data_IF_574603717706
#
_entry.id   IF_574603717706
#
_cell.length_a   1.000
_cell.length_b   1.000
_cell.length_c   1.000
_cell.angle_alpha   90.00
_cell.angle_beta   90.00
_cell.angle_gamma   90.00
#
_symmetry.space_group_name_H-M   'P 1'
#
loop_
_entity.id
_entity.type
_entity.pdbx_description
1 polymer ?
#
# COMPACT_ATOMS: atom_id res chain seq x y z
N UNK A 1 58.57 -11.45 53.36
CA UNK A 1 57.84 -10.98 52.36
C UNK A 1 56.89 -11.47 51.85
N UNK A 2 55.81 -10.82 51.39
CA UNK A 2 54.64 -10.85 50.80
C UNK A 2 54.60 -12.32 49.63
N UNK A 3 53.72 -13.22 49.96
CA UNK A 3 52.22 -13.12 49.49
C UNK A 3 51.70 -14.12 48.32
N UNK A 4 50.73 -14.66 47.87
CA UNK A 4 49.63 -14.87 47.57
C UNK A 4 48.93 -16.24 47.09
N UNK A 5 47.78 -16.15 47.02
CA UNK A 5 46.23 -16.51 47.10
C UNK A 5 45.96 -17.33 46.31
N UNK A 6 45.72 -18.71 46.66
CA UNK A 6 44.95 -19.86 46.19
C UNK A 6 43.55 -19.69 44.87
N UNK A 7 43.63 -20.92 44.57
CA UNK A 7 42.47 -20.90 43.24
C UNK A 7 41.82 -22.29 43.75
N UNK A 8 40.88 -22.85 43.98
CA UNK A 8 39.76 -23.89 43.86
C UNK A 8 38.86 -23.34 42.51
N UNK A 9 38.76 -24.68 41.67
CA UNK A 9 37.84 -24.31 40.80
C UNK A 9 36.40 -25.45 40.78
N UNK A 10 35.59 -25.58 40.53
CA UNK A 10 34.44 -26.32 41.25
C UNK A 10 33.76 -26.79 39.54
N UNK A 11 33.52 -27.72 39.18
CA UNK A 11 32.57 -28.00 38.11
C UNK A 11 31.34 -27.51 38.11
N UNK A 12 30.61 -26.86 37.48
CA UNK A 12 28.93 -27.04 37.20
C UNK A 12 28.37 -26.79 35.18
N UNK A 13 28.13 -28.01 35.18
CA UNK A 13 27.24 -28.31 33.97
C UNK A 13 25.75 -27.46 34.00
N UNK A 14 25.56 -26.96 32.97
CA UNK A 14 24.48 -25.68 33.13
C UNK A 14 23.47 -26.48 31.93
N UNK A 15 21.91 -26.87 32.44
CA UNK A 15 21.38 -27.48 31.27
C UNK A 15 20.30 -25.54 31.27
N UNK A 16 20.70 -25.87 29.41
CA UNK A 16 20.11 -24.73 28.79
C UNK A 16 18.74 -24.76 28.64
N UNK A 17 18.10 -23.73 29.35
CA UNK A 17 16.37 -23.19 29.63
C UNK A 17 16.47 -22.76 28.10
N UNK A 18 15.08 -23.58 27.37
CA UNK A 18 14.77 -22.83 25.64
C UNK A 18 13.46 -21.73 26.24
N UNK A 19 13.82 -20.71 26.11
CA UNK A 19 12.59 -19.94 26.71
C UNK A 19 11.97 -19.71 24.80
N UNK A 20 11.03 -19.96 24.45
CA UNK A 20 9.94 -20.31 23.62
C UNK A 20 9.38 -18.56 23.74
N UNK A 21 9.40 -17.30 22.66
CA UNK A 21 9.25 -16.39 22.69
C UNK A 21 7.84 -16.17 21.68
N UNK A 22 6.51 -16.15 22.18
CA UNK A 22 5.28 -15.81 21.78
C UNK A 22 5.93 -15.04 21.04
N UNK A 23 5.73 -15.06 19.16
CA UNK A 23 5.46 -13.85 19.02
C UNK A 23 4.15 -13.00 18.70
N UNK A 24 3.97 -11.73 19.18
CA UNK A 24 2.42 -10.79 19.05
C UNK A 24 1.96 -11.21 17.41
N UNK A 25 1.21 -11.95 17.52
CA UNK A 25 0.27 -11.68 16.21
C UNK A 25 -0.39 -10.20 15.91
N UNK A 26 0.24 -9.39 15.43
CA UNK A 26 0.10 -7.94 14.80
C UNK A 26 -0.89 -8.48 13.60
N UNK A 27 -2.61 -8.26 13.81
CA UNK A 27 -3.59 -8.19 12.81
C UNK A 27 -2.96 -7.24 11.39
N UNK A 28 -2.34 -7.82 10.78
CA UNK A 28 -2.11 -7.24 9.80
C UNK A 28 -3.17 -6.76 9.12
N UNK A 29 -3.41 -5.26 8.73
CA UNK A 29 -4.68 -5.00 7.52
C UNK A 29 -4.32 -5.68 6.17
N UNK A 30 -5.30 -5.86 6.06
CA UNK A 30 -4.89 -7.13 4.92
C UNK A 30 -5.39 -6.13 3.57
N UNK A 31 -4.21 -5.20 2.92
CA UNK A 31 -4.07 -4.70 1.92
C UNK A 31 -5.05 -5.24 0.60
N UNK A 32 -5.69 -6.26 0.68
CA UNK A 32 -6.44 -6.64 -0.18
C UNK A 32 -8.37 -6.27 -0.21
N UNK A 33 -8.01 -5.20 1.04
CA UNK A 33 -9.78 -3.80 0.67
C UNK A 33 -9.41 -3.08 -0.53
N UNK A 34 -7.95 -2.60 -1.11
CA UNK A 34 -7.78 -1.81 -2.34
C UNK A 34 -8.44 -2.74 -3.74
N UNK A 35 -8.06 -4.33 -3.60
CA UNK A 35 -8.87 -5.08 -4.55
C UNK A 35 -9.86 -4.52 -5.36
N UNK A 36 -10.26 -4.50 -6.43
CA UNK A 36 -11.32 -4.28 -7.57
C UNK A 36 -11.43 -3.19 -7.70
N UNK A 37 -12.61 -2.68 -8.25
CA UNK A 37 -12.53 -1.52 -9.68
C UNK A 37 -13.11 -0.22 -8.67
N UNK A 38 -12.75 0.85 -8.71
CA UNK A 38 -12.65 1.94 -8.37
C UNK A 38 -12.70 2.82 -9.54
N UNK A 39 -13.81 4.14 -9.49
CA UNK A 39 -14.22 4.72 -10.34
C UNK A 39 -14.25 6.44 -9.68
N UNK A 40 -13.96 7.26 -10.51
CA UNK A 40 -13.50 8.82 -10.17
C UNK A 40 -14.04 9.80 -11.31
N UNK A 41 -14.46 10.75 -10.76
CA UNK A 41 -14.44 11.86 -11.75
C UNK A 41 -13.60 13.00 -11.43
N UNK A 42 -13.00 13.09 -12.44
CA UNK A 42 -11.67 13.79 -12.17
C UNK A 42 -12.28 15.27 -13.17
N UNK A 43 -12.53 16.76 -11.97
CA UNK A 43 -12.86 17.97 -12.69
C UNK A 43 -10.84 18.78 -13.13
N UNK A 44 -10.63 18.47 -14.04
CA UNK A 44 -9.61 19.58 -14.53
C UNK A 44 -9.78 20.73 -15.34
N UNK A 45 -9.98 21.63 -14.75
CA UNK A 45 -10.69 22.90 -15.49
C UNK A 45 -12.16 22.74 -16.27
N UNK A 46 -11.70 23.00 -17.41
CA UNK A 46 -12.82 22.80 -18.52
C UNK A 46 -13.41 21.44 -19.03
N UNK A 47 -12.51 20.77 -18.05
CA UNK A 47 -12.71 19.01 -18.61
C UNK A 47 -13.08 18.20 -17.67
N UNK A 48 -14.21 17.32 -17.95
CA UNK A 48 -14.49 16.61 -16.44
C UNK A 48 -14.39 14.81 -17.00
N UNK A 49 -13.32 14.22 -16.62
CA UNK A 49 -13.12 13.15 -17.03
C UNK A 49 -13.86 11.79 -16.11
N UNK A 50 -13.99 10.43 -16.72
CA UNK A 50 -14.20 9.35 -15.35
C UNK A 50 -13.04 8.67 -15.67
N UNK A 51 -12.41 8.23 -14.78
CA UNK A 51 -11.16 7.81 -14.40
C UNK A 51 -11.69 6.46 -13.42
N UNK A 52 -11.34 5.23 -14.28
CA UNK A 52 -11.61 3.55 -13.29
C UNK A 52 -9.79 3.10 -13.20
N UNK A 53 -9.70 2.66 -12.24
CA UNK A 53 -8.91 2.01 -11.61
C UNK A 53 -9.38 0.81 -11.21
N UNK A 54 -8.50 -0.36 -12.08
CA UNK A 54 -8.78 -1.95 -11.57
C UNK A 54 -7.35 -1.95 -10.55
N UNK A 55 -7.82 -2.54 -9.91
CA UNK A 55 -6.49 -3.27 -8.58
C UNK A 55 -6.93 -4.41 -8.32
N UNK A 56 -5.61 -5.37 -8.36
CA UNK A 56 -5.98 -6.84 -8.45
C UNK A 56 -4.65 -7.18 -7.83
N UNK A 57 -4.48 -8.47 -7.51
CA UNK A 57 -3.14 -9.14 -6.60
C UNK A 57 -2.71 -9.78 -7.83
N UNK A 58 -1.43 -10.05 -8.07
CA UNK A 58 -0.65 -10.91 -8.59
C UNK A 58 -0.13 -12.72 -8.33
N UNK A 59 0.71 -13.14 -8.75
CA UNK A 59 0.76 -14.32 -8.78
C UNK A 59 1.66 -14.79 -7.25
N UNK A 60 2.43 -13.35 -7.07
CA UNK A 60 3.10 -13.29 -5.66
C UNK A 60 2.47 -12.57 -4.42
N UNK A 61 0.99 -12.47 -4.66
CA UNK A 61 0.32 -11.22 -3.73
C UNK A 61 0.64 -10.03 -3.73
N UNK A 62 1.11 -9.47 -4.89
CA UNK A 62 1.70 -8.10 -4.84
C UNK A 62 0.37 -7.45 -5.86
N UNK A 63 0.08 -6.18 -5.16
CA UNK A 63 -0.47 -5.17 -5.51
C UNK A 63 -0.25 -4.60 -6.67
N UNK A 64 -1.34 -5.13 -7.81
CA UNK A 64 -1.29 -4.43 -9.13
C UNK A 64 -2.43 -3.94 -9.73
N UNK A 65 -2.34 -3.08 -11.12
CA UNK A 65 -3.25 -3.02 -11.61
C UNK A 65 -3.20 -2.03 -13.26
N UNK A 66 -4.65 -1.89 -13.91
CA UNK A 66 -4.70 -0.96 -14.65
C UNK A 66 -5.62 0.48 -14.63
N UNK A 67 -5.94 1.45 -15.36
CA UNK A 67 -6.47 2.39 -15.29
C UNK A 67 -6.67 2.82 -17.27
N UNK A 68 -8.48 3.01 -17.16
CA UNK A 68 -9.35 3.12 -18.00
C UNK A 68 -9.49 4.75 -18.03
N UNK A 69 -9.61 5.63 -19.29
CA UNK A 69 -10.07 6.74 -19.26
C UNK A 69 -11.00 6.94 -20.61
N UNK A 70 -12.52 6.50 -20.10
CA UNK A 70 -13.29 6.39 -21.52
C UNK A 70 -13.36 7.30 -22.40
N UNK A 71 -13.33 8.27 -22.02
CA UNK A 71 -13.81 9.87 -22.84
C UNK A 71 -12.19 9.92 -23.74
N UNK A 72 -11.41 9.22 -23.48
CA UNK A 72 -10.55 9.25 -24.67
C UNK A 72 -9.88 7.92 -25.19
N UNK A 73 -10.90 7.07 -24.86
CA UNK A 73 -10.86 5.60 -25.62
C UNK A 73 -9.36 5.25 -24.93
N UNK A 74 -9.17 5.46 -24.28
CA UNK A 74 -7.53 4.78 -23.52
C UNK A 74 -8.12 3.71 -22.38
N UNK A 75 -7.69 2.39 -22.38
CA UNK A 75 -8.33 1.16 -21.84
C UNK A 75 -7.32 0.30 -21.33
N UNK A 76 -7.15 -0.13 -20.36
CA UNK A 76 -5.67 -0.80 -19.70
C UNK A 76 -4.42 -0.57 -19.56
N UNK A 77 -4.47 0.71 -18.87
CA UNK A 77 -3.00 1.77 -19.07
C UNK A 77 -2.62 0.67 -17.69
N UNK A 78 -1.11 0.16 -17.59
CA UNK A 78 -0.95 -0.60 -16.99
C UNK A 78 -0.61 0.46 -15.77
N UNK A 79 -0.65 0.75 -14.19
CA UNK A 79 -0.26 1.33 -13.46
C UNK A 79 1.43 0.74 -13.05
N UNK A 80 2.14 1.66 -12.86
CA UNK A 80 3.16 1.50 -12.29
C UNK A 80 3.62 0.89 -10.83
N UNK A 81 3.01 1.61 -10.00
CA UNK A 81 2.88 1.08 -8.75
C UNK A 81 1.41 1.30 -8.03
N UNK A 82 0.98 0.29 -7.22
CA UNK A 82 -0.16 0.08 -6.13
C UNK A 82 0.12 -0.23 -4.71
N UNK A 83 0.16 0.59 -3.99
CA UNK A 83 0.45 0.51 -2.75
C UNK A 83 -0.14 0.95 -1.78
N UNK A 84 -0.66 -0.30 -0.49
CA UNK A 84 -1.69 0.48 0.59
C UNK A 84 -0.98 0.26 2.04
N UNK A 85 -1.07 1.36 2.45
CA UNK A 85 -0.68 1.93 3.73
C UNK A 85 -1.96 1.87 5.15
N UNK A 86 -2.55 1.15 5.54
CA UNK A 86 -3.44 1.30 6.02
C UNK A 86 -4.37 1.29 5.76
N UNK A 87 -5.11 2.74 5.40
CA UNK A 87 -6.62 2.88 4.89
C UNK A 87 -5.59 4.06 3.46
N UNK A 88 -4.36 4.21 3.46
CA UNK A 88 -4.06 5.35 2.18
C UNK A 88 -3.37 4.30 0.96
N UNK A 89 -4.08 4.25 -0.15
CA UNK A 89 -3.94 3.91 -1.00
C UNK A 89 -3.08 4.87 -1.97
N UNK A 90 -2.14 4.54 -2.45
CA UNK A 90 -1.18 5.20 -3.44
C UNK A 90 -0.98 4.17 -5.03
N UNK A 91 -1.44 5.16 -5.92
CA UNK A 91 -1.01 4.68 -7.14
C UNK A 91 -0.43 5.58 -8.29
N UNK A 92 0.57 4.98 -9.45
CA UNK A 92 1.24 5.53 -10.01
C UNK A 92 1.37 5.03 -11.52
N UNK A 93 0.71 6.26 -12.88
CA UNK A 93 0.88 5.47 -13.58
C UNK A 93 1.87 6.25 -14.89
N UNK A 94 1.62 5.82 -15.92
CA UNK A 94 2.95 6.25 -17.24
C UNK A 94 2.25 7.66 -17.50
N UNK A 95 2.63 8.70 -17.71
CA UNK A 95 1.56 9.82 -18.06
C UNK A 95 3.28 11.03 -18.41
N UNK A 96 2.73 11.80 -19.38
CA UNK A 96 3.93 13.29 -19.68
C UNK A 96 4.16 14.04 -18.16
N UNK A 97 5.07 13.85 -17.25
CA UNK A 97 5.22 14.58 -15.82
C UNK A 97 5.15 13.69 -14.58
N UNK A 98 4.27 12.70 -15.15
CA UNK A 98 3.88 11.77 -13.97
C UNK A 98 2.86 11.82 -13.49
N UNK A 99 2.27 10.54 -13.24
CA UNK A 99 1.07 10.72 -12.52
C UNK A 99 0.54 9.66 -11.37
N UNK A 100 0.00 9.91 -10.29
CA UNK A 100 0.33 9.52 -8.87
C UNK A 100 -1.74 10.05 -8.43
N UNK A 101 -2.02 8.82 -8.00
CA UNK A 101 -3.02 9.07 -7.27
C UNK A 101 -2.87 8.88 -5.52
N UNK A 102 -3.16 9.46 -4.72
CA UNK A 102 -3.31 9.29 -3.60
C UNK A 102 -4.42 9.53 -2.75
N UNK A 103 -4.85 8.60 -1.79
CA UNK A 103 -6.05 8.64 -1.53
C UNK A 103 -6.33 8.28 0.05
N UNK A 104 -7.14 8.34 0.75
CA UNK A 104 -7.59 7.52 2.38
C UNK A 104 -8.61 7.26 1.90
N UNK A 105 -9.03 5.58 2.22
CA UNK A 105 -10.30 5.57 2.44
C UNK A 105 -10.95 5.62 4.22
N UNK A 106 -12.23 6.20 4.00
CA UNK A 106 -13.43 6.08 5.03
C UNK A 106 -14.25 5.01 5.46
N UNK A 107 -14.52 5.19 6.65
CA UNK A 107 -15.41 4.15 7.22
C UNK A 107 -16.83 3.64 5.89
N UNK A 108 -17.00 4.78 5.53
CA UNK A 108 -18.23 4.65 4.29
C UNK A 108 -17.44 3.67 2.99
N UNK A 109 -16.26 3.43 2.70
CA UNK A 109 -15.65 2.81 2.10
C UNK A 109 -15.32 4.20 0.55
N UNK A 110 -15.59 4.99 1.07
CA UNK A 110 -14.99 6.11 -0.38
C UNK A 110 -14.01 6.36 -0.22
N UNK A 111 -13.02 6.46 -1.00
CA UNK A 111 -11.61 6.94 -1.24
C UNK A 111 -11.82 8.81 -1.49
N UNK A 112 -10.83 9.45 -0.32
CA UNK A 112 -10.60 10.87 -0.37
C UNK A 112 -9.36 10.77 -0.78
N UNK A 113 -9.13 11.59 -1.96
CA UNK A 113 -7.60 11.22 -2.75
C UNK A 113 -7.46 12.87 -3.55
N UNK A 114 -6.34 12.83 -4.00
CA UNK A 114 -5.80 13.52 -4.86
C UNK A 114 -5.26 13.05 -6.15
N UNK A 115 -5.67 13.44 -7.22
CA UNK A 115 -5.01 12.99 -8.66
C UNK A 115 -3.64 13.84 -8.78
N UNK A 116 -2.85 13.90 -9.36
CA UNK A 116 -1.54 14.61 -9.46
C UNK A 116 -1.07 14.11 -10.73
N UNK A 117 -0.56 14.97 -11.88
CA UNK A 117 0.04 15.09 -12.96
C UNK A 117 0.73 16.24 -13.85
N UNK A 118 2.16 15.68 -13.25
CA UNK A 118 3.10 16.88 -13.53
C UNK A 118 3.27 17.95 -12.15
N UNK A 119 2.63 19.19 -12.34
CA UNK A 119 2.87 20.21 -11.66
C UNK A 119 1.06 20.68 -11.01
N UNK A 120 0.23 19.74 -11.93
CA UNK A 120 -0.92 20.05 -11.36
C UNK A 120 -1.87 18.87 -10.77
N UNK A 121 -2.61 19.19 -9.70
CA UNK A 121 -3.70 18.40 -8.63
C UNK A 121 -4.66 18.58 -8.65
N UNK A 122 -5.50 17.85 -8.75
CA UNK A 122 -6.68 17.92 -8.52
C UNK A 122 -7.27 16.71 -7.73
N UNK A 123 -8.24 17.15 -6.80
CA UNK A 123 -9.49 16.53 -5.71
C UNK A 123 -9.87 15.64 -6.70
N UNK A 124 -9.77 14.13 -6.31
CA UNK A 124 -10.91 12.92 -6.88
C UNK A 124 -11.29 11.96 -5.52
N UNK A 125 -12.93 11.79 -5.81
CA UNK A 125 -13.06 11.04 -4.80
C UNK A 125 -12.99 9.48 -5.55
N UNK A 126 -12.85 8.25 -4.72
CA UNK A 126 -12.85 7.32 -5.94
C UNK A 126 -14.25 6.98 -4.82
N UNK A 127 -14.89 5.66 -5.47
CA UNK A 127 -16.20 5.07 -4.89
C UNK A 127 -15.63 3.15 -5.64
N UNK A 128 -16.40 2.36 -5.43
CA UNK A 128 -16.37 1.13 -6.28
C UNK A 128 -17.46 1.36 -7.10
N UNK A 129 -16.66 1.06 -8.46
CA UNK A 129 -17.26 1.29 -9.62
C UNK A 129 -18.33 -0.41 -9.51
N UNK A 130 -19.47 -0.02 -10.20
CA UNK A 130 -20.78 -1.18 -10.17
C UNK A 130 -20.14 -1.50 -11.77
N UNK A 131 -19.65 -2.73 -11.99
CA UNK A 131 -19.37 -3.83 -13.55
C UNK A 131 -20.59 -3.63 -14.26
#
# INVERSE_FOLDING_TARGET
MYARHRGFAVLALGIALAVSTTTPLTAQESDDWAVGSWEGTLEAGPQTLQIIYHVALDDAGGLTGTMDVPAQGATGIPLTTVTVEGQTLTMTFPVPGGGTYEGTMDDSGMISGTFTQGPASFPMELTRSEG
#
